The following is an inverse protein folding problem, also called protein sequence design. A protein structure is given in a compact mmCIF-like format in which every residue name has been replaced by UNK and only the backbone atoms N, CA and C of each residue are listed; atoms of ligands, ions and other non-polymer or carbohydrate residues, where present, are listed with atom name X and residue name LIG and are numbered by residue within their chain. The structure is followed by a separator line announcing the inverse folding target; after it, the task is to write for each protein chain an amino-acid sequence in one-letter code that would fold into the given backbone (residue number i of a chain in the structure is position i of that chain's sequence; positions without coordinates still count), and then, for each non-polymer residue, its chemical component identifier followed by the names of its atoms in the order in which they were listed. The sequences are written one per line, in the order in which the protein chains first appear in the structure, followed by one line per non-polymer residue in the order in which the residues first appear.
data_IF_357807479090
#
_entry.id   IF_357807479090
#
_cell.length_a   1.000
_cell.length_b   1.000
_cell.length_c   1.000
_cell.angle_alpha   90.00
_cell.angle_beta   90.00
_cell.angle_gamma   90.00
#
_symmetry.space_group_name_H-M   'P 1'
#
loop_
_entity.id
_entity.type
_entity.pdbx_description
1 polymer ?
#
# COMPACT_ATOMS: atom_id res chain seq x y z
N UNK A 1 -22.79 36.25 9.40
CA UNK A 1 -21.42 35.98 9.40
C UNK A 1 -21.24 34.72 9.66
N UNK A 2 -20.67 33.99 8.21
CA UNK A 2 -20.29 32.28 8.95
C UNK A 2 -18.85 32.33 9.25
N UNK A 3 -18.34 31.99 10.69
CA UNK A 3 -17.04 31.94 11.29
C UNK A 3 -16.55 30.70 10.80
N UNK A 4 -15.48 31.12 10.75
CA UNK A 4 -14.46 29.80 10.10
C UNK A 4 -14.18 29.23 11.32
N UNK A 5 -14.18 27.68 11.14
CA UNK A 5 -14.44 26.83 12.32
C UNK A 5 -13.52 26.16 11.99
N UNK A 6 -12.54 26.05 12.93
CA UNK A 6 -11.07 25.03 12.95
C UNK A 6 -11.87 23.31 13.03
N UNK A 7 -11.84 22.52 12.40
CA UNK A 7 -12.47 21.00 12.25
C UNK A 7 -11.59 20.08 12.84
N UNK A 8 -10.36 20.15 12.14
CA UNK A 8 -9.33 19.06 12.45
C UNK A 8 -7.68 19.65 12.16
N UNK A 9 -6.76 19.66 12.91
CA UNK A 9 -5.36 19.78 12.58
C UNK A 9 -4.66 18.29 12.20
N UNK A 10 -3.89 18.38 11.19
CA UNK A 10 -3.04 17.64 10.82
C UNK A 10 -1.45 17.31 11.04
N UNK A 11 -0.79 17.04 11.15
CA UNK A 11 0.65 17.28 11.30
C UNK A 11 1.51 16.38 10.53
N UNK A 12 2.01 16.67 8.76
CA UNK A 12 2.60 16.42 8.15
C UNK A 12 3.68 17.11 7.07
N UNK A 13 4.30 16.01 6.36
CA UNK A 13 5.41 16.71 5.37
C UNK A 13 4.88 15.79 4.32
N UNK A 14 5.25 17.06 3.17
CA UNK A 14 5.05 16.66 1.63
C UNK A 14 5.53 17.85 0.91
N UNK A 15 6.59 17.18 0.46
CA UNK A 15 7.58 18.13 -0.55
C UNK A 15 6.74 18.58 -1.66
N UNK A 16 5.76 18.55 -2.30
CA UNK A 16 4.94 19.34 -2.85
C UNK A 16 3.69 19.89 -2.69
N UNK A 17 3.79 20.36 -1.57
CA UNK A 17 2.32 20.87 -0.78
C UNK A 17 1.30 20.10 -0.46
N UNK A 18 0.12 21.05 0.26
CA UNK A 18 -0.87 20.14 0.15
C UNK A 18 -1.43 20.18 -0.75
N UNK A 19 -1.75 18.96 -1.44
CA UNK A 19 -3.02 18.75 -2.54
C UNK A 19 -4.25 17.94 -2.12
N UNK A 20 -5.29 18.66 -1.77
CA UNK A 20 -6.29 18.12 -1.17
C UNK A 20 -7.19 18.18 -2.21
N UNK A 21 -8.23 16.80 -2.38
CA UNK A 21 -9.03 16.49 -2.93
C UNK A 21 -10.51 15.87 -2.35
N UNK A 22 -11.17 16.46 -2.87
CA UNK A 22 -12.68 15.91 -2.34
C UNK A 22 -13.71 15.27 -3.03
N UNK A 23 -14.87 14.19 -2.88
CA UNK A 23 -15.60 13.75 -3.31
C UNK A 23 -16.81 13.70 -2.73
N UNK A 24 -18.72 13.26 -3.06
CA UNK A 24 -19.33 12.85 -2.54
C UNK A 24 -19.58 11.29 -2.20
N UNK A 25 -19.66 11.07 -1.35
CA UNK A 25 -19.99 9.30 -1.15
C UNK A 25 -21.21 9.31 -1.72
N UNK A 26 -21.70 7.64 -1.30
CA UNK A 26 -23.21 7.32 -1.73
C UNK A 26 -24.23 8.05 -0.57
N UNK A 27 -23.79 8.34 0.32
CA UNK A 27 -24.73 8.80 1.46
C UNK A 27 -24.69 9.81 1.31
N UNK A 28 -24.04 10.60 0.66
CA UNK A 28 -24.34 12.37 0.21
C UNK A 28 -23.55 13.60 1.11
N UNK A 29 -22.48 12.50 1.55
CA UNK A 29 -21.77 13.12 2.56
C UNK A 29 -20.05 13.47 1.73
N UNK A 30 -19.70 14.82 2.32
CA UNK A 30 -18.18 15.11 1.82
C UNK A 30 -17.15 14.02 2.38
N UNK A 31 -16.72 13.28 1.51
CA UNK A 31 -14.85 13.01 2.06
C UNK A 31 -13.68 13.78 1.29
N UNK A 32 -13.02 14.25 2.00
CA UNK A 32 -11.83 15.09 1.70
C UNK A 32 -10.59 14.00 1.66
N UNK A 33 -9.83 14.49 0.91
CA UNK A 33 -8.77 13.26 1.12
C UNK A 33 -7.33 13.91 0.57
N UNK A 34 -6.19 13.66 0.83
CA UNK A 34 -4.82 13.83 0.35
C UNK A 34 -3.91 13.51 0.16
N UNK A 35 -2.74 13.12 -0.31
CA UNK A 35 -1.36 12.65 -0.50
C UNK A 35 -0.64 13.23 1.26
N UNK A 36 0.32 11.95 1.29
CA UNK A 36 1.09 12.80 2.46
C UNK A 36 2.17 11.75 2.33
N UNK A 37 3.65 12.09 2.59
CA UNK A 37 4.65 11.48 2.39
C UNK A 37 5.18 11.36 3.93
N UNK A 38 5.10 9.56 3.70
CA UNK A 38 5.47 8.42 5.04
C UNK A 38 6.77 8.62 5.34
N UNK A 39 7.95 8.17 4.22
CA UNK A 39 8.82 8.22 4.13
C UNK A 39 10.15 8.84 2.70
N UNK A 40 10.78 9.39 3.13
CA UNK A 40 11.71 10.37 1.92
C UNK A 40 12.97 9.70 2.01
N UNK A 41 13.64 9.63 0.71
CA UNK A 41 15.29 9.70 0.85
C UNK A 41 15.67 9.74 -0.57
N UNK A 42 16.53 9.41 -1.63
CA UNK A 42 17.25 9.11 -2.42
C UNK A 42 16.50 7.86 -3.21
N UNK A 43 15.36 7.84 -4.37
CA UNK A 43 15.22 6.33 -4.29
C UNK A 43 13.85 6.35 -4.09
N UNK A 44 13.25 7.00 -2.60
CA UNK A 44 12.33 6.57 -2.18
C UNK A 44 11.28 7.42 -2.33
N UNK A 45 10.05 7.17 -2.88
CA UNK A 45 8.56 7.41 -2.53
C UNK A 45 7.85 6.94 -2.37
N UNK A 46 7.94 7.49 -0.93
CA UNK A 46 6.59 6.61 -0.08
C UNK A 46 5.49 7.57 0.14
N UNK A 47 4.21 7.45 0.10
CA UNK A 47 3.14 8.00 0.08
C UNK A 47 2.04 7.81 0.73
N UNK A 48 1.17 7.90 1.22
CA UNK A 48 -0.16 7.50 1.79
C UNK A 48 -0.87 8.52 1.50
N UNK A 49 -2.73 7.64 1.01
CA UNK A 49 -3.50 8.27 1.06
C UNK A 49 -4.14 8.69 2.60
N UNK A 50 -4.71 9.59 2.86
CA UNK A 50 -5.19 10.01 4.01
C UNK A 50 -6.82 10.35 3.60
N UNK A 51 -7.80 9.48 4.15
CA UNK A 51 -9.50 9.91 4.06
C UNK A 51 -9.80 10.21 5.26
N UNK A 52 -10.73 11.20 4.75
CA UNK A 52 -11.80 11.97 6.18
C UNK A 52 -12.77 12.44 5.60
N UNK A 53 -13.97 11.85 6.44
CA UNK A 53 -15.54 11.96 6.24
C UNK A 53 -16.02 12.84 7.08
N UNK A 54 -17.00 13.48 6.71
CA UNK A 54 -17.35 14.74 8.06
C UNK A 54 -18.46 14.11 8.95
N UNK A 55 -18.33 14.15 10.19
CA UNK A 55 -19.84 13.70 11.35
C UNK A 55 -20.15 14.80 11.70
N UNK A 56 -21.45 15.22 11.22
CA UNK A 56 -22.08 16.49 11.99
C UNK A 56 -21.02 17.47 12.18
N UNK A 57 -20.23 18.39 13.21
CA UNK A 57 -19.45 19.45 13.42
C UNK A 57 -17.62 18.35 13.25
N UNK A 58 -17.23 17.79 13.26
CA UNK A 58 -16.36 16.49 13.06
C UNK A 58 -15.79 16.14 11.76
N UNK A 59 -14.00 16.45 11.54
CA UNK A 59 -13.58 15.69 10.51
C UNK A 59 -13.22 14.61 10.95
N UNK A 60 -13.64 13.12 10.98
CA UNK A 60 -13.01 11.43 11.00
C UNK A 60 -11.89 10.79 10.11
N UNK A 61 -11.24 10.90 10.45
CA UNK A 61 -10.28 10.02 9.66
C UNK A 61 -10.88 8.46 9.54
N UNK A 62 -11.20 8.48 8.02
CA UNK A 62 -12.03 6.82 7.86
C UNK A 62 -10.96 5.66 7.11
N UNK A 63 -9.94 6.38 6.76
CA UNK A 63 -9.46 5.30 5.68
C UNK A 63 -7.42 6.01 5.46
N UNK A 64 -6.79 4.79 5.17
CA UNK A 64 -5.40 5.19 5.40
C UNK A 64 -4.78 4.36 4.36
N UNK A 65 -4.34 4.79 2.89
CA UNK A 65 -4.00 3.46 2.00
C UNK A 65 -2.58 4.18 1.59
N UNK A 66 -1.73 2.99 0.92
CA UNK A 66 -0.29 3.07 0.76
C UNK A 66 -0.92 3.74 -0.05
N UNK A 67 -0.40 4.78 -1.02
CA UNK A 67 -0.36 5.56 -2.15
C UNK A 67 0.42 4.94 -3.09
N UNK A 68 1.86 4.99 -2.47
CA UNK A 68 2.98 4.80 -3.84
C UNK A 68 3.76 4.57 -2.53
N UNK A 69 5.05 2.79 -2.56
CA UNK A 69 5.85 2.88 -2.07
C UNK A 69 6.83 1.86 -2.80
N UNK A 70 8.27 1.83 -2.70
CA UNK A 70 8.90 1.08 -3.47
C UNK A 70 10.11 0.46 -2.65
N UNK A 71 11.08 -0.37 -2.88
CA UNK A 71 12.33 -0.38 -1.97
C UNK A 71 12.97 -1.59 -3.48
N UNK A 72 14.31 -1.11 -3.27
CA UNK A 72 15.13 -1.90 -4.31
C UNK A 72 16.47 -2.98 -3.64
N UNK A 73 16.71 -3.99 -4.19
CA UNK A 73 17.39 -4.50 -4.05
C UNK A 73 19.38 -4.08 -3.05
N UNK A 74 19.60 -3.06 -3.18
CA UNK A 74 20.81 -2.74 -2.40
C UNK A 74 20.22 -2.55 -1.14
N UNK A 75 18.92 -2.11 -1.20
CA UNK A 75 18.36 -1.52 0.19
C UNK A 75 17.47 -2.44 1.02
N UNK A 76 17.70 -4.33 0.61
CA UNK A 76 17.12 -5.13 1.71
C UNK A 76 17.26 -6.32 0.16
N UNK A 77 16.65 -7.64 0.92
CA UNK A 77 16.30 -8.95 0.55
C UNK A 77 15.89 -9.46 -0.59
N UNK A 78 15.14 -8.30 -1.09
CA UNK A 78 13.81 -7.87 -2.06
C UNK A 78 14.18 -6.82 -2.64
N UNK A 79 13.06 -6.71 -3.98
CA UNK A 79 12.95 -5.41 -4.43
C UNK A 79 11.36 -5.47 -4.74
N UNK A 80 10.80 -4.48 -4.68
CA UNK A 80 9.04 -4.58 -4.66
C UNK A 80 8.81 -3.01 -4.78
N UNK A 81 7.83 -2.59 -5.23
CA UNK A 81 6.92 -1.87 -5.81
C UNK A 81 5.19 -1.84 -5.42
N UNK A 82 4.85 -0.93 -4.94
CA UNK A 82 3.33 -0.95 -4.99
C UNK A 82 2.83 0.45 -5.66
N UNK A 83 2.11 0.75 -6.50
CA UNK A 83 1.48 2.13 -6.93
C UNK A 83 -0.18 1.86 -6.81
N UNK A 84 -1.03 2.96 -5.96
CA UNK A 84 -2.21 2.91 -5.81
C UNK A 84 -3.04 4.10 -6.57
N UNK A 85 -3.60 4.21 -7.13
CA UNK A 85 -4.38 5.53 -7.97
C UNK A 85 -5.98 4.93 -7.90
N UNK A 86 -6.54 6.15 -7.20
CA UNK A 86 -8.15 6.16 -7.14
C UNK A 86 -8.41 6.24 -8.52
N UNK A 87 -9.20 5.34 -8.67
CA UNK A 87 -10.49 5.32 -10.05
C UNK A 87 -11.52 6.05 -10.35
N UNK A 88 -12.40 5.55 -9.26
CA UNK A 88 -13.49 5.79 -8.88
C UNK A 88 -13.66 6.67 -7.26
N UNK A 89 -14.68 7.66 -7.33
CA UNK A 89 -15.00 8.11 -5.58
C UNK A 89 -16.09 7.72 -5.44
N UNK A 90 -17.48 7.76 -6.04
CA UNK A 90 -18.77 6.97 -5.94
C UNK A 90 -18.90 5.61 -6.65
N UNK A 91 -18.86 4.15 -5.96
CA UNK A 91 -18.41 4.19 -4.65
C UNK A 91 -16.59 4.16 -5.01
N UNK A 92 -15.74 4.20 -4.10
CA UNK A 92 -14.29 4.52 -3.84
C UNK A 92 -13.63 3.15 -4.37
N UNK A 93 -12.58 3.42 -5.48
CA UNK A 93 -12.69 1.86 -6.41
C UNK A 93 -10.71 2.52 -6.38
N UNK A 94 -10.17 2.06 -5.83
CA UNK A 94 -8.37 1.94 -5.96
C UNK A 94 -7.66 1.43 -6.62
N UNK A 95 -7.06 1.46 -7.58
CA UNK A 95 -6.48 0.26 -8.43
C UNK A 95 -4.85 0.15 -8.12
N UNK A 96 -4.29 -0.86 -7.54
CA UNK A 96 -3.22 -1.05 -7.06
C UNK A 96 -2.35 -2.03 -8.03
N UNK A 97 -1.05 -1.34 -8.59
CA UNK A 97 -0.22 -2.49 -9.54
C UNK A 97 0.85 -2.75 -8.96
N UNK A 98 1.75 -3.51 -8.28
CA UNK A 98 2.38 -4.18 -7.49
C UNK A 98 3.14 -5.39 -8.26
N UNK A 99 4.45 -4.94 -7.80
CA UNK A 99 5.67 -6.43 -8.05
C UNK A 99 6.50 -6.56 -6.77
N UNK A 100 6.82 -7.67 -7.08
CA UNK A 100 7.81 -8.43 -6.00
C UNK A 100 8.99 -8.77 -7.09
N UNK A 101 10.25 -8.72 -6.88
CA UNK A 101 11.49 -9.13 -7.16
C UNK A 101 11.91 -9.92 -6.23
N UNK A 102 12.69 -10.75 -6.17
CA UNK A 102 14.30 -11.79 -5.40
C UNK A 102 15.07 -11.99 -5.76
N UNK A 103 16.16 -11.44 -5.30
CA UNK A 103 17.91 -11.74 -5.65
C UNK A 103 18.11 -12.77 -6.67
N UNK A 104 18.96 -12.63 -7.74
CA UNK A 104 19.47 -14.07 -8.36
C UNK A 104 20.72 -13.83 -8.18
N UNK A 105 21.18 -14.56 -7.99
CA UNK A 105 22.75 -15.05 -7.56
C UNK A 105 23.83 -14.66 -8.07
N UNK A 106 23.80 -13.62 -9.21
CA UNK A 106 24.30 -13.10 -10.35
C UNK A 106 24.19 -11.80 -11.05
N UNK A 107 23.14 -10.70 -10.65
CA UNK A 107 22.86 -10.13 -11.36
C UNK A 107 22.60 -8.72 -10.47
N UNK A 108 22.97 -7.10 -10.53
CA UNK A 108 22.95 -6.36 -10.04
C UNK A 108 21.65 -5.53 -10.96
N UNK A 109 21.27 -6.19 -11.89
CA UNK A 109 19.86 -5.77 -12.45
C UNK A 109 18.54 -7.00 -12.68
N UNK A 110 18.18 -7.01 -11.03
CA UNK A 110 17.35 -7.62 -10.93
C UNK A 110 16.77 -9.22 -11.20
N UNK A 111 16.57 -10.26 -10.41
CA UNK A 111 16.32 -11.02 -10.54
C UNK A 111 14.56 -11.46 -10.70
N UNK A 112 14.24 -12.96 -11.17
CA UNK A 112 12.82 -12.93 -11.48
C UNK A 112 11.68 -12.65 -10.89
N UNK A 113 11.20 -11.93 -11.41
CA UNK A 113 9.62 -11.50 -11.06
C UNK A 113 8.88 -12.46 -10.41
N UNK A 114 8.85 -12.54 -8.50
CA UNK A 114 7.89 -13.21 -8.19
C UNK A 114 6.45 -12.93 -8.06
N UNK A 115 6.34 -12.26 -8.64
CA UNK A 115 4.63 -11.14 -8.56
C UNK A 115 5.03 -10.16 -9.68
N UNK A 116 3.89 -10.14 -10.65
CA UNK A 116 3.56 -8.81 -11.31
C UNK A 116 2.04 -8.58 -11.69
N UNK A 117 1.68 -7.72 -11.02
CA UNK A 117 0.09 -8.02 -11.20
C UNK A 117 -0.60 -6.31 -10.67
N UNK A 118 -1.75 -6.88 -10.92
CA UNK A 118 -2.37 -5.64 -10.12
C UNK A 118 -4.17 -5.94 -10.18
N UNK A 119 -4.66 -4.80 -8.85
CA UNK A 119 -6.14 -5.50 -8.73
C UNK A 119 -6.97 -4.14 -8.36
N UNK A 120 -7.81 -4.18 -8.32
CA UNK A 120 -8.75 -2.87 -7.71
C UNK A 120 -9.81 -3.40 -6.84
N UNK A 121 -9.23 -2.56 -5.52
CA UNK A 121 -10.26 -2.82 -4.11
C UNK A 121 -11.38 -1.66 -3.97
N UNK A 122 -12.58 -2.14 -3.97
CA UNK A 122 -13.57 -1.28 -4.03
C UNK A 122 -13.51 -1.38 -2.20
N UNK A 123 -13.77 0.32 -1.93
CA UNK A 123 -14.41 0.25 -0.21
C UNK A 123 -15.66 0.62 -0.12
N UNK A 124 -16.19 -0.05 0.96
CA UNK A 124 -17.54 0.29 1.50
C UNK A 124 -17.64 1.30 2.83
N UNK A 125 -18.44 2.31 2.97
CA UNK A 125 -18.63 2.91 4.10
C UNK A 125 -19.38 1.59 5.22
N UNK A 126 -18.75 1.39 6.19
CA UNK A 126 -18.87 0.29 7.69
C UNK A 126 -19.45 1.68 8.65
N UNK A 127 -21.17 1.40 9.08
CA UNK A 127 -21.31 2.02 9.59
C UNK A 127 -20.95 2.12 11.20
N UNK A 128 -20.98 0.80 11.29
CA UNK A 128 -20.31 0.24 12.64
C UNK A 128 -18.61 0.61 13.08
N UNK A 129 -18.07 0.11 12.15
CA UNK A 129 -16.46 0.62 12.80
C UNK A 129 -16.37 2.52 12.48
N UNK A 130 -17.22 3.32 11.48
CA UNK A 130 -17.11 4.38 10.92
C UNK A 130 -16.14 4.28 9.71
N UNK A 131 -15.67 3.55 9.37
CA UNK A 131 -14.44 3.17 8.41
C UNK A 131 -15.08 3.06 6.95
N UNK A 132 -14.10 2.99 5.68
CA UNK A 132 -14.15 2.65 4.74
C UNK A 132 -13.21 1.17 4.67
N UNK A 133 -13.63 -0.11 4.39
CA UNK A 133 -13.54 -0.97 4.42
C UNK A 133 -13.31 -1.52 2.99
N UNK A 134 -12.17 -2.01 2.74
CA UNK A 134 -11.96 -2.18 1.31
C UNK A 134 -12.18 -4.46 1.50
N UNK A 135 -13.15 -3.99 0.31
CA UNK A 135 -13.29 -5.63 -0.08
C UNK A 135 -12.59 -7.20 -0.58
N UNK A 136 -11.62 -7.14 0.22
CA UNK A 136 -10.08 -7.75 0.13
C UNK A 136 -10.46 -9.25 -0.43
N UNK A 137 -11.82 -9.99 -0.44
CA UNK A 137 -12.06 -11.16 -0.75
C UNK A 137 -12.33 -11.33 -2.33
N UNK A 138 -12.35 -10.27 -2.96
CA UNK A 138 -12.67 -10.22 -4.34
C UNK A 138 -12.05 -9.49 -4.95
N UNK A 139 -10.49 -9.35 -4.52
CA UNK A 139 -9.09 -8.83 -4.87
C UNK A 139 -8.11 -9.82 -4.67
N UNK A 140 -7.06 -9.50 -5.77
CA UNK A 140 -5.91 -10.32 -5.55
C UNK A 140 -4.89 -9.92 -4.45
N UNK A 141 -4.97 -8.89 -3.89
CA UNK A 141 -4.13 -9.07 -2.95
C UNK A 141 -4.89 -8.12 -2.03
N UNK A 142 -4.75 -8.69 -0.59
CA UNK A 142 -4.95 -8.75 0.94
C UNK A 142 -4.41 -7.58 1.91
N UNK A 143 -5.46 -7.31 2.98
CA UNK A 143 -4.88 -6.24 3.34
C UNK A 143 -2.90 -6.16 4.45
N UNK A 144 -2.98 -7.61 4.54
CA UNK A 144 -1.65 -7.94 5.15
C UNK A 144 -0.79 -8.35 4.21
N UNK A 145 -1.46 -8.18 2.87
CA UNK A 145 -0.02 -7.46 1.69
C UNK A 145 0.01 -6.89 1.45
N UNK A 146 -0.69 -5.60 1.23
CA UNK A 146 -0.18 -4.01 1.02
C UNK A 146 0.36 -4.13 2.22
N UNK A 147 -0.08 -4.27 3.93
CA UNK A 147 0.94 -3.82 4.47
C UNK A 147 2.16 -4.61 5.09
N UNK A 148 2.77 -5.70 4.30
CA UNK A 148 3.80 -5.76 4.12
C UNK A 148 4.55 -5.06 3.26
N UNK A 149 4.12 -4.51 2.24
CA UNK A 149 4.64 -3.15 0.90
C UNK A 149 4.92 -2.02 2.45
N UNK A 150 3.94 -1.57 3.07
CA UNK A 150 4.15 -0.33 3.97
C UNK A 150 5.26 -0.83 5.05
N UNK A 151 5.58 -1.66 5.71
CA UNK A 151 6.85 -1.89 6.33
C UNK A 151 7.71 -2.45 6.37
N UNK A 152 8.74 -1.11 5.45
CA UNK A 152 9.62 -1.85 4.72
C UNK A 152 10.85 -2.96 6.01
N UNK A 153 11.58 -4.00 5.45
CA UNK A 153 12.48 -4.72 6.43
C UNK A 153 11.60 -5.64 7.32
N UNK A 154 10.25 -6.01 6.85
CA UNK A 154 9.91 -6.99 8.11
C UNK A 154 9.44 -7.79 7.10
N UNK A 155 10.70 -8.90 6.52
CA UNK A 155 10.48 -10.51 5.84
C UNK A 155 9.66 -11.32 6.77
N UNK A 156 9.61 -11.69 8.11
CA UNK A 156 8.38 -12.44 8.46
C UNK A 156 7.57 -12.14 8.25
N UNK A 157 6.95 -11.07 8.05
CA UNK A 157 5.40 -10.56 7.72
C UNK A 157 5.26 -10.69 6.30
N UNK A 158 6.47 -10.10 5.46
CA UNK A 158 6.34 -10.54 3.86
C UNK A 158 5.83 -12.23 3.37
N UNK A 159 6.69 -13.12 3.93
CA UNK A 159 6.93 -14.46 3.88
C UNK A 159 5.60 -14.68 4.33
N UNK A 160 4.96 -14.59 5.73
CA UNK A 160 3.69 -14.90 6.02
C UNK A 160 2.56 -14.67 5.03
N UNK A 161 2.88 -13.25 4.59
CA UNK A 161 1.41 -12.39 3.78
C UNK A 161 1.59 -13.12 2.47
N UNK A 162 2.61 -13.68 2.07
CA UNK A 162 3.05 -13.93 0.77
C UNK A 162 3.26 -15.45 0.45
N UNK A 163 2.83 -16.52 1.60
CA UNK A 163 2.89 -17.89 1.64
C UNK A 163 2.91 -18.66 0.59
N UNK A 164 1.90 -18.57 -0.11
CA UNK A 164 0.86 -19.53 -0.71
C UNK A 164 2.17 -19.30 -2.74
N UNK A 165 2.49 -17.73 -2.29
CA UNK A 165 3.11 -17.50 -3.71
C UNK A 165 4.37 -17.86 -3.62
N UNK A 166 5.14 -17.62 -2.01
CA UNK A 166 6.51 -18.29 -2.33
C UNK A 166 6.84 -20.09 -2.00
N UNK A 167 5.62 -20.51 -2.14
CA UNK A 167 5.16 -22.12 -1.97
C UNK A 167 5.10 -22.84 -2.84
N UNK A 168 4.31 -22.03 -4.10
CA UNK A 168 4.32 -22.61 -5.27
C UNK A 168 5.60 -21.81 -5.84
N UNK A 169 6.27 -20.94 -6.06
CA UNK A 169 7.67 -20.69 -6.89
C UNK A 169 8.32 -21.85 -6.49
N UNK A 170 8.58 -22.16 -5.14
CA UNK A 170 9.73 -23.45 -5.58
C UNK A 170 9.48 -24.59 -5.85
N UNK A 171 8.29 -24.73 -6.98
CA UNK A 171 7.56 -25.96 -7.51
C UNK A 171 8.40 -25.14 -8.62
N UNK A 172 8.26 -23.87 -9.05
CA UNK A 172 8.81 -23.35 -10.62
C UNK A 172 10.20 -23.32 -11.11
N UNK A 173 11.18 -23.96 -11.71
CA UNK A 173 12.38 -24.34 -12.36
C UNK A 173 12.84 -22.70 -11.97
N UNK A 174 12.09 -21.34 -12.77
CA UNK A 174 12.74 -20.64 -13.02
C UNK A 174 13.15 -19.14 -11.91
N UNK A 175 12.23 -19.17 -10.78
CA UNK A 175 12.67 -18.39 -9.86
C UNK A 175 12.67 -19.58 -8.62
N UNK A 176 12.49 -20.96 -8.53
CA UNK A 176 12.80 -21.81 -7.29
C UNK A 176 14.67 -21.21 -6.63
N UNK A 177 15.70 -21.16 -7.64
CA UNK A 177 16.79 -20.60 -7.32
C UNK A 177 16.84 -19.28 -6.17
N UNK A 178 16.24 -18.28 -6.67
CA UNK A 178 16.32 -16.87 -6.36
C UNK A 178 15.27 -16.99 -5.17
N UNK A 179 14.35 -18.20 -4.76
CA UNK A 179 13.33 -18.12 -3.79
C UNK A 179 14.06 -18.75 -2.56
N UNK A 180 14.97 -19.80 -2.70
CA UNK A 180 15.52 -20.78 -1.47
C UNK A 180 16.78 -19.33 -1.04
N UNK A 181 17.27 -18.97 -2.02
CA UNK A 181 18.40 -18.09 -1.88
C UNK A 181 17.50 -16.84 -0.59
N UNK A 182 16.39 -15.76 -1.09
CA UNK A 182 15.96 -15.31 -0.49
C UNK A 182 15.72 -15.86 1.22
N UNK A 183 14.71 -17.16 1.18
CA UNK A 183 14.88 -17.94 2.51
C UNK A 183 16.01 -18.12 3.32
N UNK A 184 16.83 -18.41 2.76
CA UNK A 184 18.20 -18.41 3.11
C UNK A 184 18.31 -17.62 4.16
N UNK A 185 18.74 -16.14 3.46
CA UNK A 185 19.31 -14.93 3.42
C UNK A 185 17.99 -14.79 4.76
N UNK A 186 16.91 -14.60 4.64
CA UNK A 186 16.04 -14.34 6.52
C UNK A 186 16.60 -14.91 6.92
N UNK A 187 16.54 -16.31 6.70
CA UNK A 187 16.36 -17.22 8.15
C UNK A 187 18.09 -17.01 8.72
N UNK A 188 19.65 -16.87 7.97
CA UNK A 188 20.69 -16.97 8.06
C UNK A 188 20.65 -15.62 9.11
N UNK A 189 19.68 -14.01 9.22
CA UNK A 189 19.88 -12.63 9.34
C UNK A 189 18.68 -12.69 10.61
N UNK A 190 17.76 -13.29 10.83
CA UNK A 190 16.68 -13.45 12.11
C UNK A 190 16.90 -14.44 12.14
#
# INVERSE_FOLDING_TARGET
MQQNKLLAVHKGYNHYGLDLNHFVDVDNKTIVYYTQEFQSGSGIWWNNYFFYKYDGNKLLPVLKELKDGNSQLFWGFRAWELVSTVQSTNPLRIKMVYYIQLPDTAMADGGPLLVDDSTVVEYRWNEKSKRLEGNYQASKLNSSQILSYSLHGNDILFINAHYKILKNSLYNPSVRLATLNYLRIVKDHY
#
